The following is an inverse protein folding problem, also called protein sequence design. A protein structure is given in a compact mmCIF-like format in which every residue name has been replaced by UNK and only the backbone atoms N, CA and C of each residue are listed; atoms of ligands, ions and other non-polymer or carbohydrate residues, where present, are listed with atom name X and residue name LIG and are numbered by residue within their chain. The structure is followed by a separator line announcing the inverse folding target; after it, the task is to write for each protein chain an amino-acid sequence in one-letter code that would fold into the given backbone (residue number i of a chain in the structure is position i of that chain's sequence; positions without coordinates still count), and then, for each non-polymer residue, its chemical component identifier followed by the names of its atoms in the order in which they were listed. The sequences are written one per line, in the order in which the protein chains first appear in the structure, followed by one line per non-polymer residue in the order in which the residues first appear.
data_IF_698289583072
#
_entry.id   IF_698289583072
#
_cell.length_a   1.000
_cell.length_b   1.000
_cell.length_c   1.000
_cell.angle_alpha   90.00
_cell.angle_beta   90.00
_cell.angle_gamma   90.00
#
_symmetry.space_group_name_H-M   'P 1'
#
loop_
_entity.id
_entity.type
_entity.pdbx_description
1 polymer ?
2 non-polymer ?
3 non-polymer ?
4 non-polymer ?
5 non-polymer ?
6 water ?
#
# COMPACT_ATOMS: atom_id res chain seq x y z
N UNK A 1 4.48 4.83 -17.32
CA UNK A 1 5.76 5.24 -16.69
C UNK A 1 5.81 4.97 -15.19
N UNK A 2 6.75 5.63 -14.56
CA UNK A 2 7.12 5.42 -13.15
C UNK A 2 5.86 5.60 -12.31
N UNK A 3 5.21 6.76 -12.50
CA UNK A 3 4.10 7.18 -11.61
C UNK A 3 2.99 6.14 -11.76
N UNK A 4 2.72 5.67 -13.00
CA UNK A 4 1.59 4.75 -13.22
C UNK A 4 1.98 3.39 -12.63
N UNK A 5 3.26 3.03 -12.77
CA UNK A 5 3.82 1.76 -12.19
C UNK A 5 3.67 1.70 -10.65
N UNK A 6 3.82 2.84 -9.96
CA UNK A 6 3.52 2.97 -8.48
C UNK A 6 2.04 2.61 -8.22
N UNK A 7 1.09 3.29 -8.90
CA UNK A 7 -0.32 2.88 -8.94
C UNK A 7 -0.46 1.37 -9.17
N UNK A 8 0.23 0.78 -10.18
CA UNK A 8 0.01 -0.63 -10.57
C UNK A 8 0.40 -1.51 -9.37
N UNK A 9 1.57 -1.28 -8.81
CA UNK A 9 2.12 -2.09 -7.66
C UNK A 9 1.19 -1.84 -6.48
N UNK A 10 0.77 -0.60 -6.26
CA UNK A 10 -0.11 -0.33 -5.08
C UNK A 10 -1.47 -1.02 -5.19
N UNK A 11 -1.90 -1.36 -6.43
CA UNK A 11 -3.12 -2.11 -6.69
C UNK A 11 -3.10 -3.57 -6.25
N UNK A 12 -1.92 -4.20 -6.14
CA UNK A 12 -1.77 -5.61 -5.70
C UNK A 12 -0.50 -5.71 -4.84
N UNK A 13 -0.40 -4.89 -3.79
CA UNK A 13 0.93 -4.55 -3.20
C UNK A 13 1.47 -5.72 -2.39
N UNK A 14 0.57 -6.27 -1.57
CA UNK A 14 0.74 -7.57 -0.86
C UNK A 14 1.49 -8.53 -1.77
N UNK A 15 0.91 -8.91 -2.91
CA UNK A 15 1.42 -10.02 -3.78
C UNK A 15 2.66 -9.60 -4.62
N UNK A 16 2.76 -8.35 -5.07
CA UNK A 16 3.92 -7.81 -5.80
C UNK A 16 5.13 -7.76 -4.86
N UNK A 17 4.93 -7.31 -3.62
CA UNK A 17 5.95 -7.24 -2.58
C UNK A 17 6.58 -8.60 -2.27
N UNK A 18 5.75 -9.62 -2.02
CA UNK A 18 6.20 -10.99 -1.71
C UNK A 18 6.92 -11.57 -2.94
N UNK A 19 6.39 -11.40 -4.14
CA UNK A 19 7.01 -12.01 -5.36
C UNK A 19 8.35 -11.34 -5.66
N UNK A 20 8.43 -10.02 -5.58
CA UNK A 20 9.70 -9.30 -5.90
C UNK A 20 10.75 -9.59 -4.84
N UNK A 21 10.36 -9.52 -3.59
CA UNK A 21 11.29 -9.76 -2.48
C UNK A 21 11.72 -11.23 -2.53
N UNK A 22 10.85 -12.13 -3.02
CA UNK A 22 11.18 -13.58 -3.13
C UNK A 22 12.16 -13.69 -4.31
N UNK A 23 11.97 -12.90 -5.35
CA UNK A 23 12.85 -12.91 -6.55
C UNK A 23 14.25 -12.51 -6.10
N UNK A 24 14.33 -11.55 -5.22
CA UNK A 24 15.60 -11.07 -4.57
C UNK A 24 16.25 -12.19 -3.78
N UNK A 25 15.57 -12.82 -2.82
CA UNK A 25 16.20 -13.89 -1.97
C UNK A 25 16.67 -15.09 -2.80
N UNK A 26 15.95 -15.47 -3.84
CA UNK A 26 16.34 -16.59 -4.74
C UNK A 26 17.47 -16.14 -5.69
N UNK A 27 17.46 -14.93 -6.18
CA UNK A 27 18.63 -14.52 -7.01
C UNK A 27 19.90 -14.37 -6.14
N UNK A 28 19.78 -13.90 -4.93
CA UNK A 28 20.98 -13.65 -4.09
C UNK A 28 20.75 -14.41 -2.80
N UNK A 29 20.95 -15.77 -2.86
CA UNK A 29 20.65 -16.65 -1.74
C UNK A 29 21.38 -16.21 -0.46
N UNK A 30 22.45 -15.43 -0.58
CA UNK A 30 23.22 -14.99 0.62
C UNK A 30 22.41 -13.93 1.39
N UNK A 31 21.44 -13.27 0.75
CA UNK A 31 20.68 -12.17 1.39
C UNK A 31 19.74 -12.70 2.46
N UNK A 32 19.54 -14.01 2.55
CA UNK A 32 18.59 -14.64 3.51
C UNK A 32 19.19 -14.59 4.91
N UNK A 33 20.49 -14.28 5.03
CA UNK A 33 21.20 -14.23 6.33
C UNK A 33 20.67 -13.09 7.17
N UNK A 34 20.30 -11.96 6.52
CA UNK A 34 19.64 -10.76 7.13
C UNK A 34 18.27 -11.16 7.71
N UNK A 35 17.84 -12.42 7.46
CA UNK A 35 16.47 -12.96 7.62
C UNK A 35 16.59 -14.47 7.85
N UNK A 36 17.30 -14.82 8.91
CA UNK A 36 17.70 -16.20 9.27
C UNK A 36 16.42 -17.00 9.41
N UNK A 37 15.37 -16.33 9.90
CA UNK A 37 13.98 -16.85 10.00
C UNK A 37 13.52 -17.39 8.65
N UNK A 38 14.28 -17.20 7.58
CA UNK A 38 13.78 -17.49 6.20
C UNK A 38 14.63 -18.58 5.53
N UNK A 39 15.62 -19.10 6.24
CA UNK A 39 16.55 -20.16 5.77
C UNK A 39 15.76 -21.45 5.74
N UNK A 40 16.06 -22.31 4.75
CA UNK A 40 15.54 -23.67 4.57
C UNK A 40 14.04 -23.68 4.38
N UNK A 41 13.51 -22.63 3.72
CA UNK A 41 12.06 -22.41 3.47
C UNK A 41 11.80 -22.26 1.97
N UNK A 42 10.74 -22.89 1.45
CA UNK A 42 10.29 -22.74 0.04
C UNK A 42 9.52 -21.43 -0.03
N UNK A 43 9.39 -20.84 -1.22
CA UNK A 43 8.58 -19.60 -1.37
C UNK A 43 7.21 -19.75 -0.68
N UNK A 44 6.52 -20.86 -0.90
CA UNK A 44 5.15 -21.06 -0.36
C UNK A 44 5.17 -21.10 1.17
N UNK A 45 6.21 -21.73 1.76
CA UNK A 45 6.51 -21.71 3.24
C UNK A 45 6.70 -20.29 3.72
N UNK A 46 7.59 -19.53 3.04
CA UNK A 46 7.87 -18.12 3.39
C UNK A 46 6.58 -17.32 3.39
N UNK A 47 5.74 -17.48 2.39
CA UNK A 47 4.50 -16.67 2.28
C UNK A 47 3.47 -17.07 3.37
N UNK A 48 3.64 -18.18 4.08
CA UNK A 48 2.76 -18.59 5.22
C UNK A 48 3.36 -18.12 6.55
N UNK A 49 4.57 -17.53 6.57
CA UNK A 49 5.18 -16.98 7.81
C UNK A 49 4.72 -15.52 8.00
N UNK A 50 3.96 -15.30 9.08
CA UNK A 50 3.39 -14.00 9.48
C UNK A 50 4.36 -12.83 9.19
N UNK A 51 5.59 -12.91 9.72
CA UNK A 51 6.60 -11.82 9.58
C UNK A 51 7.08 -11.72 8.15
N UNK A 52 7.17 -12.84 7.43
CA UNK A 52 7.51 -12.74 5.99
C UNK A 52 6.47 -11.81 5.37
N UNK A 53 5.19 -12.18 5.32
CA UNK A 53 4.15 -11.33 4.73
C UNK A 53 4.11 -9.90 5.23
N UNK A 54 4.11 -9.67 6.54
CA UNK A 54 3.87 -8.32 7.10
C UNK A 54 5.08 -7.42 6.84
N UNK A 55 6.28 -7.90 7.15
CA UNK A 55 7.52 -7.09 6.94
C UNK A 55 7.63 -6.72 5.45
N UNK A 56 7.41 -7.65 4.49
CA UNK A 56 7.50 -7.42 3.01
C UNK A 56 6.48 -6.37 2.56
N UNK A 57 5.30 -6.40 3.17
CA UNK A 57 4.27 -5.36 2.92
C UNK A 57 4.81 -4.01 3.38
N UNK A 58 5.36 -3.93 4.61
CA UNK A 58 5.84 -2.65 5.18
C UNK A 58 6.99 -2.11 4.32
N UNK A 59 7.91 -2.98 3.88
CA UNK A 59 9.00 -2.63 2.94
C UNK A 59 8.41 -1.92 1.72
N UNK A 60 7.37 -2.48 1.10
CA UNK A 60 6.93 -2.00 -0.23
C UNK A 60 5.99 -0.83 -0.02
N UNK A 61 5.26 -0.82 1.10
CA UNK A 61 4.42 0.35 1.46
C UNK A 61 5.34 1.59 1.46
N UNK A 62 6.52 1.44 2.09
CA UNK A 62 7.49 2.54 2.22
C UNK A 62 8.20 2.81 0.91
N UNK A 63 8.73 1.76 0.31
CA UNK A 63 9.30 1.86 -1.06
C UNK A 63 8.43 2.74 -1.95
N UNK A 64 7.15 2.47 -1.99
CA UNK A 64 6.23 3.13 -2.94
C UNK A 64 6.10 4.60 -2.59
N UNK A 65 6.02 4.89 -1.26
CA UNK A 65 6.03 6.25 -0.69
C UNK A 65 7.20 7.05 -1.25
N UNK A 66 8.38 6.45 -1.22
CA UNK A 66 9.66 7.13 -1.54
C UNK A 66 9.66 7.34 -3.07
N UNK A 67 9.54 6.27 -3.83
CA UNK A 67 9.10 6.38 -5.24
C UNK A 67 8.10 7.55 -5.41
N UNK A 68 6.96 7.59 -4.69
CA UNK A 68 5.90 8.61 -4.96
C UNK A 68 6.42 10.04 -4.80
N UNK A 69 7.28 10.20 -3.80
CA UNK A 69 7.87 11.46 -3.42
C UNK A 69 9.03 11.85 -4.33
N UNK A 70 9.64 10.95 -5.15
CA UNK A 70 10.85 11.22 -6.00
C UNK A 70 10.52 12.28 -7.05
N UNK A 71 11.49 13.13 -7.42
CA UNK A 71 11.44 13.88 -8.72
C UNK A 71 12.28 13.14 -9.78
N UNK A 72 11.68 12.75 -10.94
CA UNK A 72 12.47 12.19 -12.09
C UNK A 72 13.25 10.98 -11.58
N UNK A 73 12.60 10.16 -10.73
CA UNK A 73 13.20 8.92 -10.15
C UNK A 73 14.35 9.26 -9.19
N UNK A 74 14.41 10.49 -8.67
CA UNK A 74 15.40 10.91 -7.64
C UNK A 74 14.65 11.07 -6.32
N UNK A 75 14.84 10.12 -5.38
CA UNK A 75 14.19 10.20 -4.08
C UNK A 75 14.63 11.43 -3.30
N UNK A 76 13.83 11.87 -2.32
CA UNK A 76 14.21 12.96 -1.39
C UNK A 76 15.38 12.51 -0.50
N UNK A 77 16.29 13.40 -0.16
CA UNK A 77 17.36 13.13 0.85
C UNK A 77 16.77 12.69 2.22
N UNK A 78 15.67 13.32 2.66
CA UNK A 78 14.97 13.03 3.96
C UNK A 78 14.57 11.55 3.99
N UNK A 79 14.05 11.01 2.89
CA UNK A 79 13.71 9.56 2.76
C UNK A 79 14.97 8.69 2.72
N UNK A 80 16.02 9.11 2.02
CA UNK A 80 17.38 8.51 2.09
C UNK A 80 17.83 8.44 3.55
N UNK A 81 17.69 9.58 4.23
CA UNK A 81 18.08 9.75 5.66
C UNK A 81 17.38 8.66 6.50
N UNK A 82 16.06 8.48 6.29
CA UNK A 82 15.20 7.58 7.11
C UNK A 82 15.73 6.14 6.96
N UNK A 83 15.88 5.68 5.71
CA UNK A 83 16.31 4.30 5.38
C UNK A 83 17.64 3.99 6.05
N UNK A 84 18.62 4.87 5.82
CA UNK A 84 19.97 4.70 6.42
C UNK A 84 19.82 4.63 7.93
N UNK A 85 18.99 5.52 8.49
CA UNK A 85 18.99 5.73 9.96
C UNK A 85 18.23 4.60 10.65
N UNK A 86 17.31 3.92 9.96
CA UNK A 86 16.44 2.91 10.60
C UNK A 86 17.30 1.90 11.39
N UNK A 87 16.92 1.62 12.64
CA UNK A 87 17.61 0.64 13.53
C UNK A 87 17.72 -0.73 12.84
N UNK A 88 16.70 -1.09 12.07
CA UNK A 88 16.54 -2.40 11.39
C UNK A 88 17.57 -2.56 10.28
N UNK A 89 18.14 -1.44 9.82
CA UNK A 89 19.19 -1.36 8.76
C UNK A 89 20.56 -0.94 9.31
N UNK A 90 20.79 -1.06 10.61
CA UNK A 90 22.14 -0.86 11.20
C UNK A 90 23.17 -1.63 10.37
N UNK A 91 23.02 -2.95 10.31
CA UNK A 91 24.00 -3.81 9.63
C UNK A 91 23.73 -3.98 8.14
N UNK A 92 23.30 -2.93 7.42
CA UNK A 92 23.16 -2.99 5.93
C UNK A 92 24.17 -2.07 5.23
N UNK A 93 24.36 -2.34 3.94
CA UNK A 93 25.29 -1.68 3.00
C UNK A 93 24.52 -1.43 1.70
N UNK A 94 24.97 -0.51 0.85
CA UNK A 94 24.20 -0.08 -0.35
C UNK A 94 24.04 -1.28 -1.31
N UNK A 95 25.01 -2.22 -1.34
CA UNK A 95 25.03 -3.44 -2.19
C UNK A 95 23.77 -4.27 -2.00
N UNK A 96 23.29 -4.33 -0.75
CA UNK A 96 22.00 -4.97 -0.35
C UNK A 96 20.89 -4.35 -1.18
N UNK A 97 20.93 -3.02 -1.33
CA UNK A 97 19.81 -2.29 -1.97
C UNK A 97 19.92 -2.51 -3.48
N UNK A 98 21.09 -2.26 -4.05
CA UNK A 98 21.33 -2.49 -5.48
C UNK A 98 20.70 -3.83 -5.87
N UNK A 99 21.01 -4.90 -5.12
CA UNK A 99 20.48 -6.26 -5.37
C UNK A 99 18.97 -6.26 -5.32
N UNK A 100 18.37 -5.74 -4.26
CA UNK A 100 16.88 -5.60 -4.27
C UNK A 100 16.45 -5.01 -5.61
N UNK A 101 17.14 -3.98 -6.11
CA UNK A 101 16.65 -3.28 -7.32
C UNK A 101 16.98 -4.01 -8.63
N UNK A 102 18.10 -4.72 -8.69
CA UNK A 102 18.41 -5.61 -9.85
C UNK A 102 17.26 -6.59 -9.99
N UNK A 103 16.89 -7.33 -8.92
CA UNK A 103 15.78 -8.30 -8.93
C UNK A 103 14.47 -7.65 -9.38
N UNK A 104 14.02 -6.61 -8.68
CA UNK A 104 12.79 -5.84 -8.99
C UNK A 104 12.74 -5.55 -10.49
N UNK A 105 13.80 -5.01 -11.06
CA UNK A 105 13.83 -4.57 -12.48
C UNK A 105 13.78 -5.79 -13.35
N UNK A 106 14.57 -6.81 -12.99
CA UNK A 106 14.54 -8.14 -13.64
C UNK A 106 13.09 -8.67 -13.63
N UNK A 107 12.45 -8.57 -12.43
CA UNK A 107 11.04 -9.03 -12.24
C UNK A 107 10.14 -8.32 -13.25
N UNK A 108 10.33 -7.00 -13.39
CA UNK A 108 9.43 -6.16 -14.23
C UNK A 108 9.65 -6.49 -15.72
N UNK A 109 10.90 -6.76 -16.09
CA UNK A 109 11.33 -7.04 -17.48
C UNK A 109 10.79 -8.40 -17.94
N UNK A 110 10.76 -9.37 -17.02
CA UNK A 110 10.23 -10.73 -17.23
C UNK A 110 8.71 -10.77 -17.02
N UNK A 111 8.10 -9.71 -16.47
CA UNK A 111 6.62 -9.67 -16.33
C UNK A 111 6.02 -9.57 -17.72
N UNK A 112 4.74 -9.89 -17.89
CA UNK A 112 4.13 -9.60 -19.19
C UNK A 112 3.85 -8.11 -19.36
N UNK A 113 4.03 -7.30 -18.29
CA UNK A 113 3.36 -5.99 -18.08
C UNK A 113 4.25 -4.88 -18.67
N UNK A 114 3.66 -3.72 -19.01
CA UNK A 114 4.37 -2.54 -19.57
C UNK A 114 4.96 -1.68 -18.43
N UNK A 115 5.55 -2.30 -17.42
CA UNK A 115 6.25 -1.56 -16.33
C UNK A 115 7.30 -0.71 -17.05
N UNK A 116 7.63 0.43 -16.53
CA UNK A 116 8.70 1.30 -17.14
C UNK A 116 10.01 0.89 -16.47
N UNK A 117 10.59 -0.26 -16.88
CA UNK A 117 11.74 -0.88 -16.15
C UNK A 117 12.92 0.10 -16.13
N UNK A 118 13.04 0.91 -17.15
CA UNK A 118 14.12 1.93 -17.28
C UNK A 118 14.10 2.81 -16.02
N UNK A 119 12.93 3.36 -15.72
CA UNK A 119 12.65 4.22 -14.52
C UNK A 119 13.14 3.55 -13.25
N UNK A 120 12.56 2.39 -12.90
CA UNK A 120 12.92 1.64 -11.66
C UNK A 120 14.44 1.44 -11.53
N UNK A 121 15.15 1.20 -12.65
CA UNK A 121 16.62 0.98 -12.72
C UNK A 121 17.33 2.26 -12.30
N UNK A 122 17.01 3.39 -12.95
CA UNK A 122 17.46 4.72 -12.48
C UNK A 122 17.07 4.84 -11.01
N UNK A 123 15.80 4.54 -10.66
CA UNK A 123 15.30 4.82 -9.30
C UNK A 123 16.18 4.03 -8.31
N UNK A 124 16.45 2.77 -8.64
CA UNK A 124 17.31 1.89 -7.82
C UNK A 124 18.66 2.56 -7.67
N UNK A 125 19.30 2.82 -8.81
CA UNK A 125 20.60 3.54 -8.85
C UNK A 125 20.55 4.79 -7.97
N UNK A 126 19.57 5.67 -8.18
CA UNK A 126 19.51 6.99 -7.52
C UNK A 126 19.24 6.86 -6.02
N UNK A 127 18.46 5.87 -5.58
CA UNK A 127 18.33 5.58 -4.15
C UNK A 127 19.70 5.18 -3.59
N UNK A 128 20.48 4.32 -4.29
CA UNK A 128 21.78 3.82 -3.78
C UNK A 128 22.73 5.02 -3.67
N UNK A 129 22.75 5.90 -4.67
CA UNK A 129 23.47 7.20 -4.62
C UNK A 129 23.13 7.92 -3.32
N UNK A 130 21.83 7.99 -3.04
CA UNK A 130 21.28 8.87 -1.98
C UNK A 130 21.47 8.25 -0.61
N UNK A 131 21.52 6.91 -0.56
CA UNK A 131 21.87 6.17 0.68
C UNK A 131 23.34 6.45 0.98
N UNK A 132 24.26 6.19 0.03
CA UNK A 132 25.68 6.64 0.13
C UNK A 132 25.74 8.04 0.74
N UNK A 133 25.11 9.04 0.10
CA UNK A 133 25.28 10.47 0.45
C UNK A 133 24.75 10.76 1.88
N UNK A 134 23.82 9.95 2.37
CA UNK A 134 23.23 10.08 3.73
C UNK A 134 24.03 9.25 4.76
N UNK A 135 24.99 8.43 4.28
CA UNK A 135 26.04 7.81 5.11
C UNK A 135 25.99 6.30 5.11
N UNK A 136 25.15 5.67 4.29
CA UNK A 136 25.21 4.19 4.17
C UNK A 136 26.56 3.82 3.54
N UNK A 137 27.13 2.70 3.99
CA UNK A 137 28.39 2.13 3.46
C UNK A 137 28.06 1.44 2.13
N UNK B 1 -1.00 16.30 9.05
CA UNK B 1 -2.26 16.86 8.44
C UNK B 1 -2.86 15.85 7.50
N UNK B 2 -3.70 16.26 6.56
CA UNK B 2 -4.41 15.28 5.69
C UNK B 2 -3.36 14.50 4.92
N UNK B 3 -2.41 15.22 4.35
CA UNK B 3 -1.39 14.58 3.46
C UNK B 3 -0.49 13.61 4.23
N UNK B 4 -0.13 13.94 5.47
CA UNK B 4 0.64 13.04 6.33
C UNK B 4 -0.22 11.84 6.74
N UNK B 5 -1.47 12.08 7.15
CA UNK B 5 -2.48 11.01 7.39
C UNK B 5 -2.38 9.98 6.25
N UNK B 6 -2.41 10.46 5.03
CA UNK B 6 -2.36 9.51 3.85
C UNK B 6 -1.10 8.63 3.98
N UNK B 7 0.08 9.26 4.14
CA UNK B 7 1.38 8.59 4.45
C UNK B 7 1.21 7.56 5.55
N UNK B 8 0.72 7.97 6.71
CA UNK B 8 0.60 7.09 7.89
C UNK B 8 -0.24 5.88 7.51
N UNK B 9 -1.39 6.12 6.91
CA UNK B 9 -2.32 5.01 6.56
C UNK B 9 -1.64 4.08 5.56
N UNK B 10 -0.89 4.66 4.60
CA UNK B 10 -0.22 3.92 3.51
C UNK B 10 0.90 3.07 4.08
N UNK B 11 1.43 3.46 5.26
CA UNK B 11 2.62 2.87 5.85
C UNK B 11 2.27 1.55 6.48
N UNK B 12 0.99 1.33 6.76
CA UNK B 12 0.52 0.03 7.33
C UNK B 12 -0.89 -0.16 6.84
N UNK B 13 -1.03 -0.17 5.50
CA UNK B 13 -2.35 -0.07 4.80
C UNK B 13 -3.21 -1.27 5.21
N UNK B 14 -2.64 -2.47 5.08
CA UNK B 14 -3.23 -3.76 5.49
C UNK B 14 -3.94 -3.54 6.83
N UNK B 15 -3.18 -3.39 7.91
CA UNK B 15 -3.67 -3.23 9.30
C UNK B 15 -4.77 -2.15 9.40
N UNK B 16 -4.51 -0.93 8.94
CA UNK B 16 -5.47 0.20 9.01
C UNK B 16 -6.78 -0.08 8.27
N UNK B 17 -6.72 -0.65 7.05
CA UNK B 17 -7.89 -0.96 6.20
C UNK B 17 -8.79 -1.98 6.93
N UNK B 18 -8.25 -3.10 7.41
CA UNK B 18 -9.03 -4.12 8.15
C UNK B 18 -9.72 -3.49 9.36
N UNK B 19 -8.94 -2.90 10.25
CA UNK B 19 -9.37 -2.31 11.55
C UNK B 19 -10.53 -1.32 11.31
N UNK B 20 -10.34 -0.36 10.41
CA UNK B 20 -11.36 0.66 10.13
C UNK B 20 -12.57 -0.01 9.48
N UNK B 21 -12.33 -0.99 8.61
CA UNK B 21 -13.43 -1.65 7.87
C UNK B 21 -14.21 -2.53 8.84
N UNK B 22 -13.57 -3.02 9.90
CA UNK B 22 -14.30 -3.86 10.89
C UNK B 22 -15.06 -2.89 11.82
N UNK B 23 -14.52 -1.69 12.04
CA UNK B 23 -15.17 -0.57 12.79
C UNK B 23 -16.47 -0.17 12.08
N UNK B 24 -16.43 -0.08 10.75
CA UNK B 24 -17.59 0.19 9.85
C UNK B 24 -18.64 -0.92 9.96
N UNK B 25 -18.25 -2.19 9.80
CA UNK B 25 -19.18 -3.34 9.78
C UNK B 25 -19.84 -3.50 11.15
N UNK B 26 -19.07 -3.33 12.22
CA UNK B 26 -19.58 -3.38 13.60
C UNK B 26 -20.53 -2.22 13.90
N UNK B 27 -20.23 -1.02 13.40
CA UNK B 27 -21.06 0.16 13.70
C UNK B 27 -22.39 0.05 12.95
N UNK B 28 -22.35 -0.49 11.73
CA UNK B 28 -23.50 -0.55 10.78
C UNK B 28 -23.72 -1.99 10.34
N UNK B 29 -24.28 -2.83 11.22
CA UNK B 29 -24.26 -4.28 10.97
C UNK B 29 -25.03 -4.66 9.70
N UNK B 30 -25.90 -3.77 9.20
CA UNK B 30 -26.67 -4.02 7.95
C UNK B 30 -25.78 -3.84 6.73
N UNK B 31 -24.63 -3.16 6.85
CA UNK B 31 -23.69 -2.97 5.73
C UNK B 31 -23.07 -4.33 5.32
N UNK B 32 -23.07 -5.32 6.23
CA UNK B 32 -22.49 -6.67 5.98
C UNK B 32 -23.21 -7.36 4.82
N UNK B 33 -24.50 -7.03 4.59
CA UNK B 33 -25.33 -7.61 3.50
C UNK B 33 -24.65 -7.46 2.13
N UNK B 34 -23.83 -6.42 1.92
CA UNK B 34 -23.04 -6.16 0.70
C UNK B 34 -21.92 -7.20 0.58
N UNK B 35 -21.68 -7.94 1.66
CA UNK B 35 -20.49 -8.77 1.88
C UNK B 35 -20.94 -10.07 2.57
N UNK B 36 -21.45 -10.98 1.75
CA UNK B 36 -22.16 -12.21 2.14
C UNK B 36 -21.18 -13.23 2.69
N UNK B 37 -19.92 -13.15 2.25
CA UNK B 37 -18.85 -14.09 2.67
C UNK B 37 -18.48 -13.80 4.13
N UNK B 38 -18.90 -12.65 4.68
CA UNK B 38 -18.36 -12.07 5.94
C UNK B 38 -19.32 -12.23 7.10
N UNK B 39 -20.60 -12.53 6.82
CA UNK B 39 -21.69 -12.68 7.83
C UNK B 39 -21.42 -13.91 8.72
N UNK B 40 -21.88 -13.85 9.99
CA UNK B 40 -21.75 -14.95 10.95
C UNK B 40 -20.30 -15.18 11.35
N UNK B 41 -19.47 -14.16 11.24
CA UNK B 41 -17.99 -14.25 11.40
C UNK B 41 -17.48 -13.17 12.37
N UNK B 42 -16.54 -13.51 13.26
CA UNK B 42 -15.96 -12.53 14.22
C UNK B 42 -14.85 -11.75 13.49
N UNK B 43 -14.40 -10.64 14.08
CA UNK B 43 -13.28 -9.84 13.47
C UNK B 43 -12.07 -10.76 13.19
N UNK B 44 -11.76 -11.71 14.10
CA UNK B 44 -10.61 -12.64 13.94
C UNK B 44 -10.90 -13.79 12.97
N UNK B 45 -12.18 -14.14 12.71
CA UNK B 45 -12.54 -15.07 11.61
C UNK B 45 -12.31 -14.35 10.30
N UNK B 46 -12.81 -13.12 10.23
CA UNK B 46 -12.63 -12.27 9.04
C UNK B 46 -11.15 -12.07 8.75
N UNK B 47 -10.31 -11.77 9.75
CA UNK B 47 -8.87 -11.47 9.50
C UNK B 47 -8.13 -12.73 8.96
N UNK B 48 -8.67 -13.91 9.23
CA UNK B 48 -8.10 -15.20 8.83
C UNK B 48 -8.37 -15.44 7.34
N UNK B 49 -9.30 -14.69 6.74
CA UNK B 49 -9.77 -15.03 5.35
C UNK B 49 -8.92 -14.26 4.35
N UNK B 50 -8.38 -14.93 3.32
CA UNK B 50 -7.49 -14.27 2.33
C UNK B 50 -8.23 -13.04 1.79
N UNK B 51 -9.46 -13.24 1.31
CA UNK B 51 -10.12 -12.25 0.43
C UNK B 51 -10.54 -11.03 1.26
N UNK B 52 -10.80 -11.24 2.55
CA UNK B 52 -10.98 -10.15 3.54
C UNK B 52 -9.83 -9.16 3.49
N UNK B 53 -8.62 -9.57 3.92
CA UNK B 53 -7.46 -8.69 3.93
C UNK B 53 -7.22 -8.15 2.53
N UNK B 54 -7.15 -9.02 1.52
CA UNK B 54 -6.82 -8.62 0.12
C UNK B 54 -7.82 -7.54 -0.34
N UNK B 55 -9.12 -7.76 -0.18
CA UNK B 55 -10.15 -6.80 -0.67
C UNK B 55 -10.13 -5.50 0.13
N UNK B 56 -10.10 -5.54 1.45
CA UNK B 56 -10.11 -4.31 2.31
C UNK B 56 -8.86 -3.48 1.95
N UNK B 57 -7.71 -4.10 1.75
CA UNK B 57 -6.48 -3.32 1.44
C UNK B 57 -6.73 -2.48 0.18
N UNK B 58 -7.46 -3.07 -0.79
CA UNK B 58 -7.52 -2.54 -2.19
C UNK B 58 -8.54 -1.41 -2.23
N UNK B 59 -9.67 -1.55 -1.51
CA UNK B 59 -10.55 -0.39 -1.13
C UNK B 59 -9.70 0.76 -0.64
N UNK B 60 -8.90 0.53 0.40
CA UNK B 60 -8.21 1.60 1.14
C UNK B 60 -7.12 2.12 0.24
N UNK B 61 -6.48 1.24 -0.53
CA UNK B 61 -5.53 1.76 -1.52
C UNK B 61 -6.24 2.82 -2.38
N UNK B 62 -7.37 2.50 -3.00
CA UNK B 62 -8.01 3.43 -3.95
C UNK B 62 -8.52 4.65 -3.17
N UNK B 63 -9.10 4.38 -2.02
CA UNK B 63 -9.44 5.52 -1.14
C UNK B 63 -8.24 6.46 -0.98
N UNK B 64 -7.03 5.95 -0.76
CA UNK B 64 -5.85 6.85 -0.51
C UNK B 64 -5.51 7.56 -1.81
N UNK B 65 -5.72 6.89 -2.96
CA UNK B 65 -5.34 7.48 -4.27
C UNK B 65 -6.24 8.69 -4.46
N UNK B 66 -7.56 8.48 -4.35
CA UNK B 66 -8.57 9.59 -4.39
C UNK B 66 -8.20 10.67 -3.37
N UNK B 67 -7.88 10.25 -2.16
CA UNK B 67 -7.59 11.24 -1.10
C UNK B 67 -6.38 12.08 -1.50
N UNK B 68 -5.36 11.43 -2.09
CA UNK B 68 -4.10 12.05 -2.54
C UNK B 68 -4.32 13.03 -3.70
N UNK B 69 -5.21 12.70 -4.61
CA UNK B 69 -5.43 13.49 -5.84
C UNK B 69 -6.38 14.66 -5.48
N UNK B 70 -7.05 14.63 -4.31
CA UNK B 70 -8.01 15.69 -3.92
C UNK B 70 -7.33 17.04 -3.69
N UNK B 71 -8.03 18.14 -3.93
CA UNK B 71 -7.50 19.49 -3.59
C UNK B 71 -8.31 19.96 -2.40
N UNK B 72 -7.68 20.37 -1.29
CA UNK B 72 -8.40 20.95 -0.11
C UNK B 72 -9.53 19.96 0.27
N UNK B 73 -9.21 18.64 0.34
CA UNK B 73 -10.11 17.48 0.65
C UNK B 73 -11.31 17.38 -0.32
N UNK B 74 -11.25 18.01 -1.48
CA UNK B 74 -12.32 17.88 -2.51
C UNK B 74 -11.81 16.96 -3.60
N UNK B 75 -12.52 15.86 -3.84
CA UNK B 75 -12.02 14.78 -4.67
C UNK B 75 -12.35 15.10 -6.11
N UNK B 76 -11.54 14.59 -7.04
CA UNK B 76 -11.77 14.72 -8.50
C UNK B 76 -13.11 14.11 -8.89
N UNK B 77 -13.87 14.83 -9.72
CA UNK B 77 -15.12 14.34 -10.34
C UNK B 77 -14.86 13.02 -11.05
N UNK B 78 -13.76 12.97 -11.79
CA UNK B 78 -13.28 11.77 -12.51
C UNK B 78 -13.12 10.60 -11.50
N UNK B 79 -12.65 10.87 -10.28
CA UNK B 79 -12.48 9.80 -9.25
C UNK B 79 -13.84 9.36 -8.68
N UNK B 80 -14.75 10.28 -8.39
CA UNK B 80 -16.15 9.92 -8.04
C UNK B 80 -16.66 9.07 -9.23
N UNK B 81 -16.57 9.59 -10.44
CA UNK B 81 -17.10 8.84 -11.61
C UNK B 81 -16.70 7.36 -11.45
N UNK B 82 -15.40 7.10 -11.24
CA UNK B 82 -14.80 5.73 -11.29
C UNK B 82 -15.52 4.87 -10.24
N UNK B 83 -15.78 5.47 -9.07
CA UNK B 83 -16.40 4.77 -7.93
C UNK B 83 -17.87 4.44 -8.24
N UNK B 84 -18.59 5.40 -8.81
CA UNK B 84 -19.98 5.20 -9.35
C UNK B 84 -20.00 4.06 -10.37
N UNK B 85 -19.04 4.08 -11.31
CA UNK B 85 -19.05 3.23 -12.53
C UNK B 85 -18.45 1.83 -12.26
N UNK B 86 -17.89 1.57 -11.07
CA UNK B 86 -17.30 0.24 -10.72
C UNK B 86 -18.42 -0.78 -10.60
N UNK B 87 -18.31 -1.87 -11.37
CA UNK B 87 -19.31 -2.97 -11.41
C UNK B 87 -19.56 -3.51 -9.99
N UNK B 88 -18.60 -3.33 -9.08
CA UNK B 88 -18.68 -3.94 -7.72
C UNK B 88 -19.53 -3.05 -6.81
N UNK B 89 -19.88 -1.82 -7.24
CA UNK B 89 -20.75 -0.89 -6.47
C UNK B 89 -22.11 -0.67 -7.17
N UNK B 90 -22.39 -1.47 -8.20
CA UNK B 90 -23.69 -1.50 -8.94
C UNK B 90 -24.72 -0.64 -8.20
N UNK B 91 -25.42 -1.25 -7.26
CA UNK B 91 -26.60 -0.68 -6.59
C UNK B 91 -26.28 -0.31 -5.16
N UNK B 92 -25.13 0.36 -4.97
CA UNK B 92 -24.85 1.24 -3.80
C UNK B 92 -25.51 2.62 -3.97
N UNK B 93 -25.86 3.16 -2.80
CA UNK B 93 -26.22 4.57 -2.56
C UNK B 93 -25.05 5.24 -1.82
N UNK B 94 -25.00 6.57 -1.84
CA UNK B 94 -23.91 7.38 -1.25
C UNK B 94 -23.92 7.20 0.28
N UNK B 95 -25.06 6.82 0.85
CA UNK B 95 -25.21 6.63 2.30
C UNK B 95 -24.31 5.52 2.80
N UNK B 96 -24.05 4.53 1.94
CA UNK B 96 -23.05 3.46 2.20
C UNK B 96 -21.69 4.13 2.45
N UNK B 97 -21.27 5.05 1.56
CA UNK B 97 -20.03 5.84 1.73
C UNK B 97 -20.14 6.82 2.91
N UNK B 98 -21.29 7.49 3.14
CA UNK B 98 -21.46 8.30 4.39
C UNK B 98 -21.00 7.46 5.59
N UNK B 99 -21.69 6.36 5.88
CA UNK B 99 -21.46 5.48 7.06
C UNK B 99 -19.99 5.07 7.14
N UNK B 100 -19.33 4.78 6.01
CA UNK B 100 -17.92 4.32 6.07
C UNK B 100 -16.99 5.41 6.61
N UNK B 101 -17.12 6.63 6.10
CA UNK B 101 -16.29 7.75 6.59
C UNK B 101 -16.71 8.14 8.00
N UNK B 102 -17.98 8.11 8.34
CA UNK B 102 -18.32 8.30 9.79
C UNK B 102 -17.48 7.31 10.63
N UNK B 103 -17.50 6.05 10.25
CA UNK B 103 -16.75 5.01 11.00
C UNK B 103 -15.24 5.31 10.93
N UNK B 104 -14.71 5.68 9.76
CA UNK B 104 -13.27 6.09 9.66
C UNK B 104 -12.93 7.26 10.58
N UNK B 105 -13.76 8.32 10.58
CA UNK B 105 -13.56 9.52 11.43
C UNK B 105 -13.68 9.16 12.91
N UNK B 106 -14.74 8.47 13.28
CA UNK B 106 -14.85 7.95 14.67
C UNK B 106 -13.56 7.20 15.04
N UNK B 107 -13.07 6.42 14.09
CA UNK B 107 -11.95 5.48 14.35
C UNK B 107 -10.70 6.30 14.61
N UNK B 108 -10.60 7.47 13.93
CA UNK B 108 -9.39 8.31 14.03
C UNK B 108 -9.44 9.04 15.37
N UNK B 109 -10.63 9.54 15.74
CA UNK B 109 -10.87 10.34 16.98
C UNK B 109 -10.53 9.53 18.23
N UNK B 110 -10.88 8.24 18.27
CA UNK B 110 -10.56 7.31 19.38
C UNK B 110 -9.14 6.73 19.29
N UNK B 111 -8.43 6.83 18.16
CA UNK B 111 -7.02 6.37 18.05
C UNK B 111 -6.14 7.21 18.97
N UNK B 112 -5.01 6.66 19.37
CA UNK B 112 -4.01 7.41 20.20
C UNK B 112 -3.30 8.49 19.38
N UNK B 113 -3.62 8.66 18.09
CA UNK B 113 -2.71 9.44 17.21
C UNK B 113 -3.32 10.75 16.65
N UNK B 114 -2.47 11.58 16.10
CA UNK B 114 -2.80 12.95 15.63
C UNK B 114 -3.17 12.92 14.14
N UNK B 115 -4.18 12.14 13.81
CA UNK B 115 -4.90 12.15 12.51
C UNK B 115 -5.73 13.43 12.44
N UNK B 116 -5.95 13.93 11.24
CA UNK B 116 -6.63 15.24 11.01
C UNK B 116 -8.09 14.90 10.73
N UNK B 117 -8.81 14.49 11.79
CA UNK B 117 -10.18 13.96 11.71
C UNK B 117 -11.12 14.96 10.99
N UNK B 118 -11.03 16.26 11.34
CA UNK B 118 -11.82 17.35 10.67
C UNK B 118 -11.69 17.24 9.13
N UNK B 119 -10.48 17.07 8.61
CA UNK B 119 -10.21 16.87 7.15
C UNK B 119 -10.88 15.63 6.60
N UNK B 120 -10.72 14.48 7.28
CA UNK B 120 -11.35 13.24 6.85
C UNK B 120 -12.86 13.41 6.77
N UNK B 121 -13.46 14.05 7.78
CA UNK B 121 -14.92 14.33 7.84
C UNK B 121 -15.28 15.16 6.61
N UNK B 122 -14.50 16.22 6.33
CA UNK B 122 -14.67 17.12 5.16
C UNK B 122 -14.53 16.30 3.87
N UNK B 123 -13.52 15.44 3.80
CA UNK B 123 -13.29 14.57 2.62
C UNK B 123 -14.43 13.56 2.41
N UNK B 124 -14.88 12.89 3.46
CA UNK B 124 -16.09 12.06 3.32
C UNK B 124 -17.28 12.91 2.84
N UNK B 125 -17.64 13.99 3.51
CA UNK B 125 -18.75 14.89 3.01
C UNK B 125 -18.57 15.20 1.53
N UNK B 126 -17.33 15.59 1.15
CA UNK B 126 -17.01 16.08 -0.20
C UNK B 126 -16.99 14.94 -1.19
N UNK B 127 -16.60 13.72 -0.79
CA UNK B 127 -16.66 12.51 -1.65
C UNK B 127 -18.13 12.12 -1.85
N UNK B 128 -18.95 12.18 -0.79
CA UNK B 128 -20.43 11.89 -0.88
C UNK B 128 -21.12 12.85 -1.87
N UNK B 129 -20.84 14.15 -1.79
CA UNK B 129 -21.40 15.14 -2.75
C UNK B 129 -21.07 14.69 -4.19
N UNK B 130 -19.79 14.35 -4.39
CA UNK B 130 -19.20 14.10 -5.72
C UNK B 130 -19.76 12.79 -6.28
N UNK B 131 -19.88 11.74 -5.44
CA UNK B 131 -20.58 10.52 -5.91
C UNK B 131 -21.96 10.92 -6.46
N UNK B 132 -22.73 11.75 -5.72
CA UNK B 132 -24.05 12.30 -6.16
C UNK B 132 -23.90 13.01 -7.52
N UNK B 133 -22.90 13.89 -7.65
CA UNK B 133 -22.69 14.70 -8.89
C UNK B 133 -22.32 13.77 -10.05
N UNK B 134 -21.61 12.69 -9.77
CA UNK B 134 -21.26 11.70 -10.82
C UNK B 134 -22.35 10.62 -10.97
N UNK B 135 -23.47 10.70 -10.28
CA UNK B 135 -24.69 9.96 -10.67
C UNK B 135 -25.10 8.89 -9.66
N UNK B 136 -24.39 8.73 -8.53
CA UNK B 136 -24.83 7.72 -7.53
C UNK B 136 -26.19 8.15 -6.96
N UNK B 137 -27.05 7.18 -6.68
CA UNK B 137 -28.33 7.30 -5.93
C UNK B 137 -27.98 7.64 -4.47
X LIG C 1 13.28 -3.63 8.27
X LIG C 1 11.88 -0.66 4.66
X LIG C 1 15.44 -2.42 1.90
X LIG C 1 16.48 -5.60 5.31
X LIG C 1 12.59 -2.68 7.52
X LIG C 1 11.36 -2.05 7.88
X LIG C 1 10.98 -1.22 6.87
X LIG C 1 11.94 -1.34 5.86
X LIG C 1 9.75 -0.33 6.82
X LIG C 1 10.63 -2.21 9.19
X LIG C 1 9.42 -3.10 9.01
X LIG C 1 9.10 -3.85 10.29
X LIG C 1 7.91 -4.22 10.45
X LIG C 1 9.98 -4.11 11.16
X LIG C 1 12.76 -0.89 3.59
X LIG C 1 12.66 -0.22 2.32
X LIG C 1 13.66 -0.72 1.53
X LIG C 1 14.37 -1.69 2.37
X LIG C 1 11.64 0.84 1.92
X LIG C 1 14.08 -0.37 0.14
X LIG C 1 13.58 0.64 -0.59
X LIG C 1 16.02 -3.46 2.59
X LIG C 1 16.99 -4.31 2.06
X LIG C 1 17.29 -5.25 3.02
X LIG C 1 16.46 -4.93 4.14
X LIG C 1 17.57 -4.19 0.67
X LIG C 1 18.26 -6.38 2.97
X LIG C 1 18.95 -6.71 1.88
X LIG C 1 15.69 -5.29 6.38
X LIG C 1 15.77 -6.12 7.58
X LIG C 1 14.88 -5.59 8.42
X LIG C 1 14.28 -4.41 7.72
X LIG C 1 16.65 -7.32 7.88
X LIG C 1 14.64 -6.09 9.82
X LIG C 1 14.31 -7.58 9.92
X LIG C 1 12.93 -7.72 9.38
X LIG C 1 12.36 -6.67 8.97
X LIG C 1 12.37 -8.84 9.32
X LIG C 1 12.91 -2.23 6.26
X LIG C 1 13.77 -1.76 3.57
X LIG C 1 15.70 -3.85 3.83
X LIG C 1 14.80 -4.31 6.49
X LIG C 1 14.39 -3.00 5.17
X LIG D 1 29.74 -6.10 -3.36
X LIG D 1 29.03 -4.93 -3.00
X LIG D 1 28.95 -7.35 -3.00
X LIG D 1 28.73 -7.37 -1.59
X LIG D 1 29.61 -8.63 -3.44
X LIG D 1 29.28 -9.70 -2.57
X LIG E 1 11.20 -9.28 4.75
X LIG E 1 11.46 -8.32 3.78
X LIG E 1 11.87 -7.04 4.14
X LIG E 1 11.95 -6.67 5.48
X LIG E 1 11.67 -7.61 6.44
X LIG E 1 11.32 -8.90 6.09
X LIG E 1 10.84 -10.70 4.37
X LIG E 1 12.25 -5.25 5.87
X LIG E 1 11.15 -9.74 7.14
X LIG E 1 9.49 -11.11 4.91
X LIG E 1 10.91 -11.01 2.89
X LIG F 1 6.38 9.15 -15.59
X LIG F 1 7.38 8.19 -15.98
X LIG F 1 6.36 9.32 -14.13
X LIG F 1 6.64 10.42 -16.25
X LIG F 1 5.08 8.71 -16.02
X LIG G 1 -15.36 -3.84 -4.13
X LIG G 1 -13.12 0.44 -3.73
X LIG G 1 -16.63 2.02 -0.73
X LIG G 1 -19.04 -2.07 -1.53
X LIG G 1 -14.44 -2.82 -4.23
X LIG G 1 -13.16 -2.93 -4.85
X LIG G 1 -12.55 -1.75 -4.73
X LIG G 1 -13.42 -0.88 -4.05
X LIG G 1 -11.20 -1.37 -5.27
X LIG G 1 -12.54 -4.12 -5.55
X LIG G 1 -11.42 -4.72 -4.67
X LIG G 1 -11.21 -6.20 -4.92
X LIG G 1 -10.43 -6.86 -4.20
X LIG G 1 -11.82 -6.78 -5.85
X LIG G 1 -13.88 1.24 -2.87
X LIG G 1 -13.49 2.53 -2.42
X LIG G 1 -14.46 2.99 -1.54
X LIG G 1 -15.47 1.92 -1.49
X LIG G 1 -12.23 3.26 -2.79
X LIG G 1 -14.58 4.29 -0.79
X LIG G 1 -13.76 5.34 -0.92
X LIG G 1 -17.60 1.04 -0.66
X LIG G 1 -18.74 1.05 0.17
X LIG G 1 -19.44 -0.14 -0.06
X LIG G 1 -18.69 -0.85 -1.05
X LIG G 1 -19.10 2.16 1.13
X LIG G 1 -20.65 -0.68 0.58
X LIG G 1 -21.13 -0.23 1.73
X LIG G 1 -18.19 -2.84 -2.30
X LIG G 1 -18.56 -4.21 -2.64
X LIG G 1 -17.54 -4.73 -3.35
X LIG G 1 -16.54 -3.65 -3.45
X LIG G 1 -19.85 -4.90 -2.25
X LIG G 1 -17.48 -6.11 -3.96
X LIG G 1 -18.05 -7.23 -3.07
X LIG G 1 -17.87 -8.57 -3.78
X LIG G 1 -17.34 -9.56 -3.20
X LIG G 1 -18.28 -8.68 -4.95
X LIG G 1 -14.57 -1.55 -3.72
X LIG G 1 -15.06 0.92 -2.30
X LIG G 1 -17.59 -0.11 -1.39
X LIG G 1 -16.98 -2.53 -2.78
X LIG G 1 -16.09 -0.89 -2.62
X LIG H 1 -13.52 -5.30 1.82
X LIG H 1 -13.60 -3.96 2.15
X LIG H 1 -14.26 -3.07 1.33
X LIG H 1 -14.84 -3.48 0.15
X LIG H 1 -14.75 -4.82 -0.21
X LIG H 1 -14.11 -5.72 0.62
X LIG H 1 -12.92 -6.28 2.80
X LIG H 1 -15.56 -2.49 -0.73
X LIG H 1 -14.11 -7.05 0.34
X LIG H 1 -13.76 -6.32 4.06
X LIG H 1 -12.81 -7.66 2.19
X LIG I 1 -2.32 19.03 5.03
X LIG I 1 -1.25 18.74 5.93
X LIG I 1 -3.56 19.08 5.76
X LIG I 1 -2.13 20.33 4.38
X LIG I 1 -2.35 18.00 4.03
#
# INVERSE_FOLDING_TARGET
GFKQDIATLRGDLRTYAQDIFLAFLNKYPDEKRNFKNYVGKSDQELKSMAKFGDHTEKVFNLMMEVADRATDCVPLASDASTLVQMKQHSGLTTGNFEKLFVALVEYMRASGQSFDSQSWDRFGKNLVSALSSAGMK
GFKQDIATLRGDLRTYAQDIFLAFLNKYPDEKRNFKNYVGKSDQELKSMAKFGDHTEKVFNLMMEVADRATDCVPLASDASTLVQMKQHSGLTTGNFEKLFVALVEYMRASGQSFDSQSWDRFGKNLVSALSSAGMK
HEM CHA CHB CHC CHD C1A C2A C3A C4A CMA CAA CBA CGA O1A O2A C1B C2B C3B C4B CMB CAB CBB C1C C2C C3C C4C CMC CAC CBC C1D C2D C3D C4D CMD CAD CBD CGD O1D O2D NA NB NC ND FE
GOL C1 O1 C2 O2 C3 O3
IPB C4 C5 C6 C1 C2 C3 C8 C7 O C9 C10
SO4 S O1 O2 O3 O4
HEM CHA CHB CHC CHD C1A C2A C3A C4A CMA CAA CBA CGA O1A O2A C1B C2B C3B C4B CMB CAB CBB C1C C2C C3C C4C CMC CAC CBC C1D C2D C3D C4D CMD CAD CBD CGD O1D O2D NA NB NC ND FE
IPB C4 C5 C6 C1 C2 C3 C8 C7 O C9 C10
SO4 S O1 O2 O3 O4
#
